data_IF_507377454096
#
_entry.id   IF_507377454096
#
_cell.length_a   1.000
_cell.length_b   1.000
_cell.length_c   1.000
_cell.angle_alpha   90.00
_cell.angle_beta   90.00
_cell.angle_gamma   90.00
#
_symmetry.space_group_name_H-M   'P 1'
#
loop_
_entity.id
_entity.type
_entity.pdbx_description
1 polymer ?
#
# COMPACT_ATOMS: atom_id res chain seq x y z
N UNK A 1 -17.43 -5.48 64.45
CA UNK A 1 -16.92 -7.00 63.89
C UNK A 1 -16.48 -5.90 61.98
N UNK A 2 -15.00 -5.77 61.99
CA UNK A 2 -14.48 -5.98 60.67
C UNK A 2 -15.22 -6.41 59.28
N UNK A 3 -15.21 -6.23 58.29
CA UNK A 3 -14.67 -6.26 56.96
C UNK A 3 -15.06 -7.55 56.30
N UNK A 4 -16.17 -7.46 55.27
CA UNK A 4 -15.85 -8.62 54.21
C UNK A 4 -16.08 -7.54 52.92
N UNK A 5 -14.42 -7.61 52.24
CA UNK A 5 -14.42 -6.92 51.25
C UNK A 5 -14.29 -7.52 50.23
N UNK A 6 -15.44 -6.74 48.87
CA UNK A 6 -15.12 -6.63 47.45
C UNK A 6 -14.43 -7.22 47.01
N UNK A 7 -14.65 -8.89 46.44
CA UNK A 7 -13.28 -9.71 45.63
C UNK A 7 -14.02 -9.85 44.20
N UNK A 8 -14.80 -9.36 43.98
CA UNK A 8 -15.30 -10.24 42.95
C UNK A 8 -15.56 -9.19 41.20
N UNK A 9 -14.24 -7.87 41.26
CA UNK A 9 -14.83 -7.22 40.24
C UNK A 9 -13.69 -6.71 39.53
N UNK A 10 -12.50 -7.19 39.47
CA UNK A 10 -10.92 -6.89 38.93
C UNK A 10 -10.77 -7.66 37.86
N UNK A 11 -11.43 -9.27 37.81
CA UNK A 11 -10.80 -10.35 36.70
C UNK A 11 -11.62 -10.10 35.30
N UNK A 12 -12.81 -10.05 35.44
CA UNK A 12 -13.82 -9.79 34.31
C UNK A 12 -13.71 -8.33 33.64
N UNK A 13 -13.16 -7.25 34.24
CA UNK A 13 -12.28 -5.82 33.54
C UNK A 13 -11.08 -6.11 33.00
N UNK A 14 -9.80 -7.00 33.94
CA UNK A 14 -8.92 -7.37 33.07
C UNK A 14 -8.79 -8.15 31.40
N UNK A 15 -9.94 -9.24 31.83
CA UNK A 15 -10.11 -9.77 30.55
C UNK A 15 -10.30 -9.18 29.24
N UNK A 16 -11.69 -8.79 29.93
CA UNK A 16 -12.22 -7.72 28.82
C UNK A 16 -10.92 -6.88 27.94
N UNK A 17 -10.30 -5.92 28.75
CA UNK A 17 -9.59 -5.27 27.93
C UNK A 17 -8.42 -5.94 27.43
N UNK A 18 -7.67 -7.24 28.15
CA UNK A 18 -7.18 -7.63 27.00
C UNK A 18 -8.08 -8.67 25.81
N UNK A 19 -9.19 -8.83 25.61
CA UNK A 19 -10.17 -9.26 24.47
C UNK A 19 -9.82 -8.01 23.67
N UNK A 20 -10.36 -7.01 23.58
CA UNK A 20 -10.12 -5.59 22.96
C UNK A 20 -9.08 -5.71 22.65
N UNK A 21 -8.05 -5.57 22.69
CA UNK A 21 -6.38 -5.47 22.24
C UNK A 21 -6.12 -7.21 21.01
N UNK A 22 -6.85 -8.19 21.56
CA UNK A 22 -6.69 -9.26 20.85
C UNK A 22 -7.43 -9.01 19.26
N UNK A 23 -8.68 -8.54 19.78
CA UNK A 23 -9.72 -7.89 18.21
C UNK A 23 -8.75 -6.75 17.51
N UNK A 24 -8.22 -5.75 18.10
CA UNK A 24 -7.85 -4.40 17.43
C UNK A 24 -6.58 -5.21 17.13
N UNK A 25 -5.57 -6.01 17.27
CA UNK A 25 -4.39 -7.10 16.71
C UNK A 25 -5.19 -7.49 15.32
N UNK A 26 -5.95 -8.73 15.73
CA UNK A 26 -6.81 -9.53 14.45
C UNK A 26 -7.54 -8.53 13.55
N UNK A 27 -8.08 -7.10 14.03
CA UNK A 27 -8.40 -6.20 12.81
C UNK A 27 -7.03 -5.20 11.85
N UNK A 28 -6.11 -5.31 12.60
CA UNK A 28 -5.02 -4.40 12.06
C UNK A 28 -4.23 -5.75 11.46
N UNK A 29 -4.67 -7.13 11.19
CA UNK A 29 -3.56 -7.95 10.54
C UNK A 29 -4.20 -8.58 9.73
N UNK A 30 -5.27 -8.60 9.47
CA UNK A 30 -6.47 -8.83 8.32
C UNK A 30 -5.93 -7.57 7.30
N UNK A 31 -6.44 -5.97 7.94
CA UNK A 31 -6.25 -5.52 6.95
C UNK A 31 -4.68 -5.16 6.74
N UNK A 32 -3.57 -5.11 7.10
CA UNK A 32 -2.45 -5.34 6.32
C UNK A 32 -2.48 -6.59 5.45
N UNK A 33 -2.28 -7.51 5.94
CA UNK A 33 -2.76 -8.70 4.75
C UNK A 33 -3.64 -8.04 3.69
N UNK A 34 -4.46 -7.94 3.64
CA UNK A 34 -5.54 -7.35 2.73
C UNK A 34 -4.79 -5.90 1.76
N UNK A 35 -4.59 -5.69 2.48
CA UNK A 35 -3.51 -4.67 1.54
C UNK A 35 -2.48 -4.97 1.22
N UNK A 36 -1.40 -5.99 1.60
CA UNK A 36 -0.41 -6.52 1.18
C UNK A 36 -0.79 -7.49 -0.57
N UNK A 37 -2.01 -7.72 -0.33
CA UNK A 37 -2.30 -8.57 -1.69
C UNK A 37 -3.03 -8.01 -2.29
N UNK A 38 -3.70 -7.34 -2.28
CA UNK A 38 -4.31 -5.69 -3.11
C UNK A 38 -3.65 -4.83 -3.53
N UNK A 39 -2.64 -4.75 -3.24
CA UNK A 39 -1.62 -3.59 -3.77
C UNK A 39 -1.15 -3.55 -4.84
N UNK A 40 -0.53 -2.70 -5.48
CA UNK A 40 -0.28 -2.71 -6.75
C UNK A 40 1.73 -3.03 -6.90
N UNK A 41 2.09 -2.89 -5.96
CA UNK A 41 3.75 -3.83 -5.70
C UNK A 41 3.05 -5.23 -5.73
N UNK A 42 1.91 -5.80 -5.15
CA UNK A 42 1.83 -6.92 -5.45
C UNK A 42 2.18 -8.42 -6.69
N UNK A 43 2.87 -8.80 -6.52
CA UNK A 43 3.15 -9.40 -8.42
C UNK A 43 1.67 -9.98 -8.84
N UNK A 44 1.74 -9.50 -10.28
CA UNK A 44 1.32 -10.49 -11.18
C UNK A 44 1.16 -11.90 -11.07
N UNK A 45 0.74 -12.81 -10.55
CA UNK A 45 0.21 -14.38 -10.92
C UNK A 45 -0.88 -14.71 -11.63
N UNK A 46 -0.36 -15.70 -12.61
CA UNK A 46 -1.49 -16.62 -13.07
C UNK A 46 -0.71 -18.08 -13.89
N UNK A 47 -1.24 -18.64 -14.53
CA UNK A 47 -0.74 -19.78 -14.88
C UNK A 47 -1.15 -19.96 -16.96
N UNK A 48 0.10 -20.47 -17.40
CA UNK A 48 -0.45 -20.78 -18.13
C UNK A 48 -0.05 -21.89 -19.05
N UNK A 49 -0.40 -22.46 -20.01
CA UNK A 49 -0.13 -24.07 -20.33
C UNK A 49 0.59 -24.37 -21.79
N UNK A 50 1.58 -25.01 -21.66
CA UNK A 50 2.23 -25.47 -22.95
C UNK A 50 2.75 -27.07 -22.55
N UNK A 51 2.69 -27.37 -23.79
CA UNK A 51 2.76 -29.22 -23.84
C UNK A 51 1.84 -29.96 -22.71
N UNK A 52 0.64 -29.31 -22.52
CA UNK A 52 -0.17 -30.16 -21.76
C UNK A 52 -0.32 -29.95 -19.98
N UNK A 53 0.90 -29.08 -19.71
CA UNK A 53 1.32 -29.11 -18.25
C UNK A 53 1.03 -27.62 -18.42
N UNK A 54 0.35 -27.31 -16.83
CA UNK A 54 0.18 -26.20 -16.15
C UNK A 54 1.17 -25.30 -15.56
N UNK A 55 1.74 -24.35 -16.08
CA UNK A 55 3.27 -23.32 -14.97
C UNK A 55 2.43 -21.86 -14.62
N UNK A 56 2.89 -21.87 -13.28
CA UNK A 56 2.53 -20.91 -12.21
C UNK A 56 3.91 -19.79 -13.37
N UNK A 57 2.89 -18.58 -12.90
CA UNK A 57 3.92 -17.55 -13.28
C UNK A 57 3.75 -16.24 -12.26
N UNK A 58 4.67 -15.23 -11.84
CA UNK A 58 4.56 -14.67 -11.08
C UNK A 58 5.83 -13.14 -11.72
N UNK A 59 4.72 -12.38 -12.34
CA UNK A 59 5.13 -11.34 -12.84
C UNK A 59 5.21 -10.00 -12.01
N UNK A 60 6.89 -9.15 -11.82
CA UNK A 60 7.23 -8.48 -11.21
C UNK A 60 6.34 -7.22 -11.71
N UNK A 61 6.17 -6.36 -10.40
CA UNK A 61 5.47 -4.65 -10.63
C UNK A 61 5.69 -3.72 -9.68
N UNK A 62 7.03 -3.81 -9.10
CA UNK A 62 7.74 -2.77 -8.44
C UNK A 62 9.14 -3.24 -8.95
N UNK A 63 9.76 -2.63 -9.22
CA UNK A 63 11.16 -2.15 -8.84
C UNK A 63 12.14 -0.60 -8.24
N UNK A 64 13.54 -0.99 -8.10
CA UNK A 64 14.36 -0.40 -7.70
C UNK A 64 15.05 0.63 -9.22
N UNK A 65 14.85 2.64 -9.00
CA UNK A 65 15.42 2.76 -9.93
C UNK A 65 16.98 2.46 -10.52
N UNK A 66 18.07 1.87 -9.86
CA UNK A 66 19.17 1.58 -9.62
C UNK A 66 19.33 0.30 -10.56
N UNK A 67 18.77 -0.03 -11.30
CA UNK A 67 19.02 -1.45 -11.84
C UNK A 67 17.73 -1.79 -12.74
N UNK A 68 17.84 -2.53 -13.92
CA UNK A 68 16.92 -3.12 -14.52
C UNK A 68 15.73 -3.82 -13.78
N UNK A 69 14.68 -4.21 -14.34
CA UNK A 69 13.43 -5.23 -13.88
C UNK A 69 14.00 -6.21 -14.24
N UNK A 70 14.05 -7.43 -13.56
CA UNK A 70 14.40 -8.77 -13.90
C UNK A 70 12.86 -9.33 -14.11
N UNK A 71 12.16 -9.86 -15.24
CA UNK A 71 11.18 -10.58 -15.51
C UNK A 71 11.47 -11.55 -15.98
N UNK A 72 10.72 -12.87 -14.99
CA UNK A 72 10.91 -14.64 -15.21
C UNK A 72 9.88 -15.28 -14.93
N UNK A 73 9.87 -16.06 -15.96
CA UNK A 73 8.70 -17.14 -15.84
C UNK A 73 9.68 -18.64 -15.87
N UNK A 74 8.87 -19.50 -15.51
CA UNK A 74 9.49 -21.23 -15.84
C UNK A 74 10.02 -21.18 -17.14
N UNK A 75 11.00 -22.08 -17.02
CA UNK A 75 11.37 -22.74 -18.68
C UNK A 75 10.77 -23.98 -18.94
N UNK A 76 10.38 -24.32 -19.98
CA UNK A 76 9.17 -25.09 -19.97
C UNK A 76 9.28 -26.29 -20.87
N UNK A 77 10.50 -26.11 -22.02
CA UNK A 77 11.11 -27.26 -22.85
C UNK A 77 12.04 -26.22 -23.74
N UNK A 78 13.01 -27.06 -24.14
CA UNK A 78 14.40 -26.30 -25.40
C UNK A 78 13.59 -25.57 -26.63
N UNK A 79 12.71 -26.15 -26.79
CA UNK A 79 11.95 -25.52 -28.11
C UNK A 79 11.04 -24.19 -27.98
N UNK A 80 10.52 -23.82 -26.78
CA UNK A 80 9.96 -22.85 -26.48
C UNK A 80 10.91 -21.39 -26.39
N UNK A 81 10.68 -20.71 -26.98
CA UNK A 81 11.56 -19.28 -27.08
C UNK A 81 10.31 -18.15 -26.38
N UNK A 82 11.01 -17.10 -25.50
CA UNK A 82 9.95 -15.95 -24.63
C UNK A 82 10.54 -14.69 -25.77
N UNK A 83 9.99 -13.49 -25.79
CA UNK A 83 9.59 -12.34 -26.11
C UNK A 83 9.11 -11.59 -25.23
N UNK A 84 9.93 -10.69 -24.54
CA UNK A 84 9.26 -9.66 -23.64
C UNK A 84 9.20 -8.52 -24.32
N UNK A 85 8.10 -7.84 -24.16
CA UNK A 85 7.52 -6.99 -24.87
C UNK A 85 6.94 -5.72 -24.25
N UNK A 86 7.11 -4.55 -24.09
CA UNK A 86 7.20 -3.49 -23.29
C UNK A 86 7.30 -2.23 -23.70
N UNK A 87 6.63 -0.82 -23.39
CA UNK A 87 6.39 0.16 -23.26
C UNK A 87 6.46 1.04 -22.06
N UNK A 88 6.96 2.79 -22.43
CA UNK A 88 6.34 3.58 -21.41
C UNK A 88 4.57 3.61 -20.82
N UNK A 89 4.39 3.51 -19.73
CA UNK A 89 2.93 3.68 -19.63
C UNK A 89 2.26 4.78 -19.88
N UNK A 90 1.38 4.63 -20.67
CA UNK A 90 0.34 5.79 -21.37
C UNK A 90 1.10 6.66 -21.99
N UNK A 91 1.55 6.03 -22.85
CA UNK A 91 2.67 6.71 -23.95
C UNK A 91 2.09 6.69 -25.04
N UNK A 92 2.25 7.53 -26.00
CA UNK A 92 1.80 6.77 -27.88
C UNK A 92 3.26 6.43 -28.41
N UNK A 93 3.97 5.69 -27.60
CA UNK A 93 5.27 4.84 -27.97
C UNK A 93 4.29 3.22 -28.33
N UNK A 94 5.86 2.90 -29.61
CA UNK A 94 5.63 1.82 -29.73
C UNK A 94 6.28 0.70 -28.81
N UNK A 95 5.41 -0.31 -29.22
CA UNK A 95 6.16 -1.63 -27.96
C UNK A 95 7.41 -1.80 -28.64
N UNK A 96 8.70 -2.17 -27.44
CA UNK A 96 9.53 -2.65 -27.94
C UNK A 96 9.61 -4.13 -27.66
N UNK A 97 10.26 -4.92 -28.45
CA UNK A 97 10.33 -6.37 -27.81
C UNK A 97 11.42 -6.66 -28.11
N UNK A 98 12.55 -7.38 -26.82
CA UNK A 98 13.44 -8.08 -26.13
C UNK A 98 12.98 -9.61 -26.00
N UNK A 99 14.33 -10.21 -26.40
CA UNK A 99 14.50 -11.77 -26.21
C UNK A 99 14.38 -11.81 -24.71
N UNK A 100 13.95 -13.26 -24.61
CA UNK A 100 14.11 -13.60 -23.07
C UNK A 100 15.41 -14.76 -23.43
N UNK A 101 16.10 -15.27 -22.59
CA UNK A 101 17.34 -16.15 -21.90
C UNK A 101 16.81 -16.98 -21.41
N UNK A 102 17.32 -18.46 -21.87
CA UNK A 102 17.21 -19.22 -20.87
C UNK A 102 18.16 -19.57 -19.63
N UNK A 103 18.10 -19.03 -18.75
CA UNK A 103 18.88 -18.84 -17.09
C UNK A 103 18.62 -19.90 -16.36
N UNK A 104 18.94 -20.75 -15.51
CA UNK A 104 18.86 -21.71 -14.56
C UNK A 104 17.57 -22.01 -14.13
N UNK A 105 17.38 -22.61 -15.27
CA UNK A 105 15.57 -23.13 -16.03
C UNK A 105 14.25 -22.02 -15.74
N UNK A 106 14.33 -20.88 -16.11
CA UNK A 106 13.65 -19.73 -16.27
C UNK A 106 13.92 -19.12 -17.36
N UNK A 107 13.11 -18.66 -18.44
CA UNK A 107 12.88 -17.56 -19.25
C UNK A 107 13.20 -16.71 -18.53
N UNK A 108 14.22 -15.22 -19.14
CA UNK A 108 14.69 -14.34 -18.26
C UNK A 108 14.25 -12.91 -19.42
N UNK A 109 13.60 -11.65 -19.00
CA UNK A 109 14.12 -10.83 -19.83
C UNK A 109 13.97 -9.43 -18.61
N UNK A 110 15.11 -8.52 -19.47
CA UNK A 110 15.15 -7.24 -18.34
C UNK A 110 14.25 -6.24 -19.17
N UNK A 111 13.93 -5.23 -17.55
CA UNK A 111 12.96 -4.08 -18.37
C UNK A 111 14.05 -2.84 -17.67
N UNK A 112 14.57 -2.29 -18.85
CA UNK A 112 15.20 -1.18 -18.67
C UNK A 112 14.81 -0.76 -17.21
N UNK A 113 15.25 0.04 -16.60
CA UNK A 113 15.65 0.76 -15.33
C UNK A 113 15.14 2.44 -15.88
N UNK A 114 14.16 2.95 -15.06
CA UNK A 114 13.35 4.14 -15.22
C UNK A 114 13.34 4.98 -14.16
N UNK A 115 13.63 6.29 -13.92
CA UNK A 115 13.40 7.21 -13.35
C UNK A 115 12.28 7.12 -12.28
N UNK A 116 12.11 7.67 -10.97
CA UNK A 116 11.77 7.49 -9.82
C UNK A 116 10.19 7.93 -10.62
N UNK A 117 8.78 7.09 -10.01
CA UNK A 117 7.81 7.47 -10.00
C UNK A 117 7.52 6.67 -11.68
N UNK A 118 8.75 6.69 -12.86
CA UNK A 118 8.52 5.98 -14.13
C UNK A 118 7.33 4.75 -13.84
N UNK A 119 7.07 4.49 -14.65
CA UNK A 119 5.84 3.10 -15.43
C UNK A 119 6.54 2.72 -16.40
N UNK A 120 6.02 1.35 -16.28
CA UNK A 120 6.69 0.48 -17.70
C UNK A 120 5.14 -0.62 -18.19
N UNK A 121 4.66 -0.55 -19.17
CA UNK A 121 3.79 -1.61 -19.53
C UNK A 121 4.41 -2.86 -19.83
N UNK A 122 4.46 -3.93 -19.86
CA UNK A 122 4.86 -5.18 -20.39
C UNK A 122 3.85 -6.20 -19.94
N UNK A 123 4.30 -7.24 -21.53
CA UNK A 123 3.56 -8.61 -21.25
C UNK A 123 4.87 -9.66 -21.73
N UNK A 124 4.39 -10.73 -21.89
CA UNK A 124 5.88 -11.88 -22.44
C UNK A 124 5.05 -12.65 -23.58
N UNK A 125 5.46 -12.79 -24.54
CA UNK A 125 4.84 -13.58 -25.64
C UNK A 125 6.14 -14.77 -25.81
N UNK A 126 5.14 -15.99 -25.57
CA UNK A 126 6.32 -16.96 -25.74
C UNK A 126 5.71 -17.71 -27.38
N UNK A 127 6.63 -17.87 -27.66
CA UNK A 127 6.92 -18.92 -28.92
C UNK A 127 6.68 -20.30 -29.01
N UNK A 128 5.96 -20.87 -29.40
CA UNK A 128 5.82 -22.80 -28.57
C UNK A 128 5.39 -23.08 -30.14
N UNK A 129 5.80 -24.80 -30.02
CA UNK A 129 5.39 -25.13 -31.84
C UNK A 129 4.04 -25.46 -32.04
N UNK A 130 3.06 -24.98 -30.64
CA UNK A 130 1.49 -25.07 -30.90
C UNK A 130 0.92 -23.76 -31.71
N UNK A 131 1.82 -22.62 -31.50
CA UNK A 131 1.40 -20.95 -31.49
C UNK A 131 2.08 -20.56 -30.62
N UNK A 132 2.01 -18.90 -30.51
CA UNK A 132 2.05 -17.78 -29.55
C UNK A 132 1.01 -18.16 -28.66
N UNK A 133 1.27 -17.48 -26.97
CA UNK A 133 0.96 -17.53 -26.10
C UNK A 133 1.43 -16.33 -25.05
N UNK A 134 0.33 -15.44 -25.28
CA UNK A 134 0.36 -14.16 -24.33
C UNK A 134 0.27 -14.74 -22.77
N UNK A 135 1.69 -13.76 -21.87
CA UNK A 135 1.23 -13.70 -20.99
C UNK A 135 1.38 -12.41 -20.08
N UNK A 136 0.46 -12.06 -19.20
CA UNK A 136 -1.10 -12.57 -19.24
C UNK A 136 -1.54 -12.75 -20.30
N UNK A 137 -2.50 -13.65 -20.29
CA UNK A 137 -3.61 -13.46 -21.45
C UNK A 137 -4.33 -12.00 -21.65
N UNK A 138 -4.98 -12.53 -22.71
CA UNK A 138 -5.47 -11.21 -23.45
C UNK A 138 -6.83 -10.53 -22.69
N UNK A 139 -7.67 -11.62 -21.62
CA UNK A 139 -8.34 -11.09 -20.61
C UNK A 139 -7.52 -10.08 -19.23
N UNK A 140 -6.57 -10.74 -19.19
CA UNK A 140 -6.00 -9.91 -18.00
C UNK A 140 -4.91 -8.50 -18.23
N UNK A 141 -4.82 -8.95 -19.49
CA UNK A 141 -4.08 -7.33 -19.94
C UNK A 141 -2.75 -7.41 -19.62
N UNK A 142 -1.96 -5.88 -19.70
CA UNK A 142 -0.87 -5.57 -19.75
C UNK A 142 -0.23 -5.45 -18.20
N UNK A 143 1.01 -5.99 -17.63
CA UNK A 143 1.60 -5.71 -16.18
C UNK A 143 2.26 -4.51 -16.76
N UNK A 144 1.63 -3.69 -15.40
CA UNK A 144 2.57 -2.21 -15.14
C UNK A 144 3.43 -2.50 -13.74
N UNK A 145 4.62 -1.96 -14.08
CA UNK A 145 5.68 -1.83 -13.42
C UNK A 145 6.13 -0.54 -12.80
N UNK A 146 6.42 0.04 -11.26
CA UNK A 146 6.63 1.55 -11.18
C UNK A 146 7.54 1.43 -10.47
N UNK A 147 8.78 2.07 -10.94
CA UNK A 147 10.20 2.03 -10.24
C UNK A 147 10.09 3.19 -8.99
N UNK A 148 10.78 3.19 -8.14
CA UNK A 148 10.84 3.70 -7.07
C UNK A 148 12.83 3.73 -6.95
N UNK A 149 12.82 5.09 -6.16
CA UNK A 149 14.02 5.23 -5.57
C UNK A 149 14.78 4.58 -4.45
N UNK A 150 15.83 3.93 -3.54
CA UNK A 150 15.69 3.69 -2.24
C UNK A 150 15.46 4.37 -0.90
N UNK A 151 14.45 3.65 -0.34
CA UNK A 151 14.41 4.36 0.88
C UNK A 151 15.17 3.81 1.97
N UNK A 152 15.71 4.67 2.92
CA UNK A 152 17.10 4.43 3.95
C UNK A 152 15.99 3.82 4.86
N UNK A 153 16.56 2.55 5.24
CA UNK A 153 15.35 1.56 6.36
C UNK A 153 15.29 2.53 7.52
N UNK A 154 15.80 3.46 7.78
CA UNK A 154 16.10 4.21 9.36
C UNK A 154 14.87 4.91 8.99
N UNK A 155 14.49 5.49 8.00
CA UNK A 155 12.54 6.06 7.25
C UNK A 155 11.71 5.32 7.76
N UNK A 156 12.22 4.37 6.34
CA UNK A 156 11.12 3.02 6.53
C UNK A 156 10.81 2.65 7.14
N UNK A 157 11.48 1.80 7.83
CA UNK A 157 10.65 0.71 9.12
C UNK A 157 10.34 2.03 10.05
N UNK A 158 10.79 3.19 10.76
CA UNK A 158 9.83 3.86 11.75
C UNK A 158 8.31 4.07 11.26
N UNK A 159 8.64 4.59 9.82
CA UNK A 159 7.05 5.28 9.01
C UNK A 159 5.97 4.12 9.14
N UNK A 160 6.71 2.49 8.75
CA UNK A 160 5.60 1.66 8.72
C UNK A 160 5.27 1.10 10.22
N UNK A 161 6.38 1.41 10.88
CA UNK A 161 5.92 0.52 12.78
C UNK A 161 5.35 1.94 12.80
N UNK A 162 5.20 2.78 12.83
CA UNK A 162 4.26 4.07 13.41
C UNK A 162 2.40 3.61 12.72
N UNK A 163 2.87 3.78 11.55
CA UNK A 163 1.12 3.81 10.71
C UNK A 163 0.61 1.97 11.51
N UNK A 164 1.16 0.81 11.27
CA UNK A 164 0.94 0.04 12.29
C UNK A 164 -0.08 0.20 13.86
N UNK A 165 1.08 0.86 14.42
CA UNK A 165 0.73 1.20 15.96
C UNK A 165 -0.16 2.55 15.61
N UNK A 166 -0.26 3.02 14.96
CA UNK A 166 -1.48 4.02 14.75
C UNK A 166 -3.00 3.25 14.36
N UNK A 167 -2.95 2.03 13.50
CA UNK A 167 -4.33 1.84 13.36
C UNK A 167 -4.70 0.66 14.36
N UNK A 168 -3.50 0.27 15.45
CA UNK A 168 -3.86 -0.53 16.52
C UNK A 168 -4.42 -0.08 17.37
N UNK A 169 -3.71 1.26 17.78
CA UNK A 169 -4.26 2.12 19.18
C UNK A 169 -5.46 2.73 18.59
N UNK A 170 -5.77 3.19 17.27
CA UNK A 170 -6.92 3.69 17.18
C UNK A 170 -8.57 2.56 16.87
N UNK A 171 -8.52 1.61 16.57
CA UNK A 171 -9.06 0.67 16.31
C UNK A 171 -9.57 0.31 17.65
N UNK A 172 -8.22 0.30 18.61
CA UNK A 172 -8.34 -0.29 20.13
C UNK A 172 -9.40 0.69 21.00
N UNK A 173 -9.45 2.33 20.45
CA UNK A 173 -9.81 3.56 21.05
C UNK A 173 -10.93 3.48 20.66
N UNK A 174 -11.68 3.11 19.39
CA UNK A 174 -13.12 2.68 18.80
C UNK A 174 -13.70 1.91 19.69
N UNK A 175 -12.95 0.68 19.81
CA UNK A 175 -13.23 -0.58 21.12
C UNK A 175 -13.64 0.23 22.20
N UNK A 176 -12.77 0.74 22.81
CA UNK A 176 -12.90 1.01 23.95
C UNK A 176 -14.13 2.26 23.70
N UNK A 177 -14.52 2.80 22.98
CA UNK A 177 -15.53 4.05 23.14
C UNK A 177 -17.28 3.25 22.95
N UNK A 178 -16.80 2.01 22.60
CA UNK A 178 -17.84 1.18 22.31
C UNK A 178 -18.30 0.13 24.22
N UNK A 179 -17.39 -0.43 24.17
CA UNK A 179 -17.22 -1.67 25.45
C UNK A 179 -16.95 -0.65 26.20
N UNK A 180 -15.36 -0.09 26.82
CA UNK A 180 -15.09 0.85 28.34
C UNK A 180 -13.86 1.81 27.84
N UNK A 181 -15.17 3.02 28.15
CA UNK A 181 -14.76 4.21 27.64
C UNK A 181 -13.71 4.66 28.46
N UNK A 182 -13.47 4.48 29.54
CA UNK A 182 -11.98 4.45 30.47
C UNK A 182 -10.96 5.23 29.67
N UNK A 183 -10.66 4.32 28.87
CA UNK A 183 -9.13 4.83 28.24
C UNK A 183 -9.24 5.47 26.98
N UNK A 184 -10.49 5.29 26.52
CA UNK A 184 -11.08 6.03 25.28
C UNK A 184 -10.31 7.53 24.58
N UNK A 185 -10.08 8.23 25.47
CA UNK A 185 -9.45 9.74 25.32
C UNK A 185 -8.10 9.49 25.06
N UNK A 186 -7.38 8.90 25.96
CA UNK A 186 -6.29 8.80 25.96
C UNK A 186 -5.10 7.97 24.90
N UNK A 187 -5.98 6.84 24.55
CA UNK A 187 -6.02 5.89 23.43
C UNK A 187 -6.17 6.83 21.95
N UNK A 188 -7.21 7.28 21.90
CA UNK A 188 -7.56 8.95 20.81
C UNK A 188 -6.82 9.76 20.44
N UNK A 189 -6.07 10.46 21.31
CA UNK A 189 -4.94 10.96 21.50
C UNK A 189 -3.34 10.58 21.42
N UNK A 190 -2.93 9.42 21.62
CA UNK A 190 -2.39 8.64 21.59
C UNK A 190 -2.55 8.08 19.81
N UNK A 191 -3.05 7.79 19.38
CA UNK A 191 -3.28 7.62 18.09
C UNK A 191 -3.45 8.59 16.95
N UNK A 192 -3.67 9.99 17.21
CA UNK A 192 -3.86 11.02 16.59
C UNK A 192 -1.81 11.62 16.12
N UNK A 193 -1.54 11.40 17.65
CA UNK A 193 -0.12 11.94 17.60
C UNK A 193 0.89 10.53 17.18
N UNK A 194 1.00 9.38 17.25
CA UNK A 194 1.40 8.39 16.25
C UNK A 194 1.01 8.66 15.20
N UNK A 195 -0.28 8.59 14.85
CA UNK A 195 -0.55 8.58 13.53
C UNK A 195 0.24 10.36 12.51
N UNK A 196 -0.15 11.24 13.67
CA UNK A 196 0.78 12.36 12.86
C UNK A 196 2.46 12.17 12.29
N UNK A 197 2.87 11.52 13.22
CA UNK A 197 4.40 11.30 13.49
C UNK A 197 4.71 10.26 12.18
N UNK A 198 4.00 9.42 12.49
CA UNK A 198 4.13 8.39 11.07
C UNK A 198 3.49 9.08 9.31
N UNK A 199 2.21 9.05 9.56
CA UNK A 199 1.62 10.14 8.53
C UNK A 199 1.84 10.70 7.58
N UNK A 200 1.75 11.68 8.68
CA UNK A 200 2.27 13.13 7.91
C UNK A 200 3.76 14.10 8.23
N UNK A 201 4.65 13.62 8.96
CA UNK A 201 5.78 13.47 8.92
C UNK A 201 7.03 12.71 8.62
N UNK A 202 6.71 11.19 8.57
CA UNK A 202 7.74 10.37 8.53
C UNK A 202 7.22 9.76 7.06
N UNK A 203 5.67 9.74 6.33
CA UNK A 203 5.21 9.54 5.47
C UNK A 203 5.92 10.27 4.44
N UNK A 204 5.96 11.52 4.32
CA UNK A 204 6.19 12.61 3.29
C UNK A 204 7.87 12.24 2.79
N UNK A 205 8.65 12.31 4.38
CA UNK A 205 9.93 12.20 4.36
C UNK A 205 10.43 10.52 3.05
N UNK A 206 9.63 9.42 3.61
CA UNK A 206 9.36 8.19 3.10
C UNK A 206 9.27 8.29 1.61
N UNK A 207 8.48 9.38 0.74
CA UNK A 207 7.63 9.49 -0.25
C UNK A 207 8.74 10.74 -1.18
N UNK A 208 9.70 11.11 -0.23
CA UNK A 208 10.65 12.45 -0.66
C UNK A 208 11.81 11.28 -1.47
N UNK A 209 12.31 10.66 -0.44
CA UNK A 209 13.06 9.47 -0.64
C UNK A 209 12.94 8.85 -1.82
N UNK A 210 11.66 8.25 -1.92
CA UNK A 210 11.23 7.39 -3.22
C UNK A 210 10.72 8.12 -4.63
N UNK A 211 10.25 9.20 -4.36
CA UNK A 211 9.57 9.48 -5.59
C UNK A 211 10.15 11.20 -6.39
N UNK A 212 10.62 11.32 -4.59
CA UNK A 212 11.68 13.16 -5.50
C UNK A 212 10.19 14.25 -4.96
N UNK A 213 8.89 13.82 -4.28
CA UNK A 213 8.13 14.72 -4.11
C UNK A 213 7.93 14.57 -1.89
N UNK A 214 7.71 15.64 -1.22
CA UNK A 214 7.27 15.02 -0.14
C UNK A 214 6.15 14.80 -0.18
N UNK A 215 4.86 15.36 -0.93
CA UNK A 215 3.67 15.58 -0.70
C UNK A 215 2.80 15.18 -2.37
N UNK A 216 2.24 14.84 -2.31
CA UNK A 216 1.25 14.63 -3.43
C UNK A 216 -0.17 14.88 -3.49
N UNK A 217 -0.93 14.96 -2.32
CA UNK A 217 -1.92 15.39 -1.85
C UNK A 217 -2.73 16.49 -1.87
N UNK A 218 -3.64 16.76 -1.69
CA UNK A 218 -4.49 18.29 -1.98
C UNK A 218 -3.73 18.90 -0.22
N UNK A 219 -3.13 20.47 -0.69
CA UNK A 219 -3.84 21.11 -1.84
C UNK A 219 -3.14 21.29 -3.06
N UNK A 220 -2.04 20.61 -2.85
CA UNK A 220 -0.68 20.47 -4.04
C UNK A 220 -1.26 19.58 -5.29
N UNK A 221 -1.75 18.28 -5.11
CA UNK A 221 -2.44 17.20 -6.20
C UNK A 221 -3.13 16.33 -5.50
N UNK A 222 -3.37 15.65 -6.38
CA UNK A 222 -4.92 14.44 -6.33
C UNK A 222 -4.29 13.09 -5.77
N UNK A 223 -2.94 12.44 -4.98
CA UNK A 223 -2.90 11.79 -5.25
C UNK A 223 -3.57 10.70 -3.66
N UNK A 224 -4.12 9.63 -4.51
CA UNK A 224 -5.03 8.95 -3.50
C UNK A 224 -4.41 8.40 -1.82
N UNK A 225 -3.34 8.23 -2.03
CA UNK A 225 -2.77 7.81 -0.95
C UNK A 225 -2.52 8.95 0.29
N UNK A 226 -2.13 10.20 -0.34
CA UNK A 226 -1.41 11.10 0.46
C UNK A 226 -3.17 11.81 1.10
N UNK A 227 -3.92 11.90 -0.02
CA UNK A 227 -5.34 11.91 0.06
C UNK A 227 -6.34 11.58 1.65
N UNK A 228 -6.04 9.57 1.59
CA UNK A 228 -6.50 9.21 2.34
C UNK A 228 -5.86 9.16 3.50
N UNK A 229 -4.44 9.48 4.07
CA UNK A 229 -3.76 10.10 5.35
C UNK A 229 -4.38 11.35 5.94
N UNK A 230 -4.37 12.32 4.89
CA UNK A 230 -4.89 13.03 5.27
C UNK A 230 -6.52 13.34 6.00
N UNK A 231 -7.60 12.76 5.41
CA UNK A 231 -8.78 13.02 5.83
C UNK A 231 -8.60 12.08 6.85
N UNK A 232 -8.16 10.43 6.81
CA UNK A 232 -7.94 10.02 7.88
C UNK A 232 -7.50 10.61 9.17
N UNK A 233 -6.67 11.70 9.05
CA UNK A 233 -6.33 12.75 9.83
C UNK A 233 -6.91 13.49 10.03
N UNK A 234 -7.44 14.37 9.40
CA UNK A 234 -8.98 15.33 9.86
C UNK A 234 -9.98 14.84 10.39
N UNK A 235 -10.41 14.01 10.39
CA UNK A 235 -11.59 13.07 11.02
C UNK A 235 -11.06 12.51 12.47
N UNK A 236 -9.54 12.19 12.72
CA UNK A 236 -9.25 12.19 13.99
C UNK A 236 -8.98 13.39 14.55
N UNK A 237 -8.39 14.23 13.89
CA UNK A 237 -8.34 16.11 14.64
C UNK A 237 -9.75 16.07 14.84
N UNK A 238 -10.70 16.18 14.23
CA UNK A 238 -12.17 16.31 14.83
C UNK A 238 -12.85 15.74 16.10
N UNK A 239 -12.70 14.59 15.73
CA UNK A 239 -13.26 13.64 17.17
C UNK A 239 -12.06 13.89 17.96
N UNK A 240 -10.62 14.24 17.98
CA UNK A 240 -9.50 14.43 19.62
C UNK A 240 -10.40 16.13 20.26
N UNK A 241 -10.76 16.81 18.90
CA UNK A 241 -10.96 18.61 19.28
C UNK A 241 -11.99 18.23 20.15
N UNK A 242 -13.35 17.17 19.69
CA UNK A 242 -14.41 16.94 20.03
C UNK A 242 -14.88 16.73 21.22
N UNK A 243 -13.86 15.38 21.56
CA UNK A 243 -14.15 15.05 22.89
C UNK A 243 -12.89 15.88 23.63
N UNK A 244 -12.47 16.29 23.27
CA UNK A 244 -10.89 17.56 24.57
C UNK A 244 -10.63 16.40 25.11
N UNK A 245 -9.95 17.00 26.22
CA UNK A 245 -9.04 16.78 27.50
C UNK A 245 -9.56 15.57 28.48
N UNK A 246 -10.89 16.42 28.87
CA UNK A 246 -11.68 16.43 29.76
C UNK A 246 -13.30 15.65 29.86
N UNK A 247 -13.38 14.90 30.49
CA UNK A 247 -14.99 14.61 30.44
C UNK A 247 -16.12 15.95 30.08
N UNK A 248 -17.12 16.06 29.03
CA UNK A 248 -18.31 16.43 28.92
C UNK A 248 -19.25 16.13 29.12
N UNK A 249 -20.72 17.17 29.61
CA UNK A 249 -21.69 15.90 29.55
C UNK A 249 -22.00 15.19 28.50
N UNK A 250 -21.03 15.52 27.19
CA UNK A 250 -21.69 15.60 26.38
C UNK A 250 -21.08 13.47 25.88
N UNK A 251 -21.03 12.53 26.78
CA UNK A 251 -19.97 11.50 26.68
C UNK A 251 -20.78 10.33 25.43
N UNK A 252 -21.70 10.30 25.86
CA UNK A 252 -22.62 9.67 24.40
C UNK A 252 -21.95 9.91 22.63
N UNK A 253 -21.79 11.44 22.31
CA UNK A 253 -21.73 11.75 21.49
C UNK A 253 -19.81 11.79 21.11
N UNK A 254 -19.46 11.65 22.27
CA UNK A 254 -18.33 11.90 22.45
C UNK A 254 -17.84 10.53 21.96
N UNK A 255 -18.37 9.43 22.53
CA UNK A 255 -17.70 8.08 22.16
C UNK A 255 -18.20 7.89 20.58
N UNK A 256 -19.50 7.91 19.93
CA UNK A 256 -19.86 8.32 18.91
C UNK A 256 -18.88 9.06 17.51
N UNK A 257 -18.22 9.98 17.92
CA UNK A 257 -16.97 10.49 17.42
C UNK A 257 -16.11 9.60 16.91
N UNK A 258 -15.45 9.00 17.98
CA UNK A 258 -14.29 8.63 18.45
C UNK A 258 -14.95 6.72 17.67
N UNK A 259 -15.73 6.17 17.59
CA UNK A 259 -16.21 5.05 16.68
C UNK A 259 -16.77 5.56 15.35
N UNK A 260 -16.94 6.76 14.70
CA UNK A 260 -16.52 7.22 13.97
C UNK A 260 -15.04 7.54 13.18
N UNK A 261 -14.99 7.39 13.84
CA UNK A 261 -13.39 8.26 13.61
C UNK A 261 -12.41 6.86 13.13
N UNK A 262 -12.93 5.51 14.11
CA UNK A 262 -11.82 4.58 14.10
C UNK A 262 -12.46 3.26 12.77
N UNK A 263 -13.46 3.76 12.61
CA UNK A 263 -14.45 3.28 11.19
C UNK A 263 -13.73 3.79 10.07
N UNK A 264 -13.62 5.08 10.26
CA UNK A 264 -12.81 5.59 8.72
C UNK A 264 -11.67 5.53 8.53
N UNK A 265 -10.99 5.23 9.83
CA UNK A 265 -9.59 4.67 9.59
C UNK A 265 -10.24 3.11 9.36
N UNK A 266 -10.35 2.41 9.93
CA UNK A 266 -10.13 0.86 9.28
C UNK A 266 -10.30 0.93 7.17
N UNK A 267 -11.19 1.80 7.44
CA UNK A 267 -11.97 2.02 6.26
C UNK A 267 -10.64 2.79 4.89
N UNK A 268 -10.11 3.78 5.42
CA UNK A 268 -9.06 3.74 4.84
C UNK A 268 -7.88 3.03 4.67
N UNK A 269 -7.53 2.02 5.43
CA UNK A 269 -6.98 1.10 5.48
C UNK A 269 -7.35 -0.15 4.55
N UNK A 270 -8.62 -0.57 4.23
CA UNK A 270 -8.80 -1.40 3.60
C UNK A 270 -9.13 -0.90 2.15
N UNK A 271 -8.99 0.40 1.77
CA UNK A 271 -9.06 1.13 0.48
C UNK A 271 -7.71 0.73 -0.38
N UNK A 272 -7.28 -0.38 -1.38
CA UNK A 272 -5.79 -0.32 -1.74
C UNK A 272 -5.00 0.86 -2.29
N UNK A 273 -3.94 0.72 -1.66
CA UNK A 273 -2.29 1.96 -2.26
C UNK A 273 -2.61 1.90 -3.18
N UNK A 274 -2.60 3.10 -4.04
CA UNK A 274 -2.36 3.53 -5.47
C UNK A 274 -3.45 2.38 -6.24
N UNK A 275 -4.68 2.78 -6.53
CA UNK A 275 -5.21 2.50 -8.24
C UNK A 275 -5.17 4.13 -8.42
N UNK A 276 -4.64 5.07 -8.08
CA UNK A 276 -4.50 5.91 -8.96
C UNK A 276 -3.25 6.83 -7.85
N UNK A 277 -1.64 6.36 -8.16
CA UNK A 277 -0.79 7.33 -7.29
C UNK A 277 0.37 8.10 -8.37
N UNK A 278 0.45 8.89 -8.04
CA UNK A 278 1.30 9.79 -8.83
C UNK A 278 2.02 9.10 -9.69
N UNK A 279 2.15 9.81 -10.78
CA UNK A 279 3.29 8.91 -11.94
C UNK A 279 4.25 9.95 -12.85
N UNK A 280 5.23 9.50 -13.42
CA UNK A 280 5.68 10.29 -14.24
C UNK A 280 5.03 10.68 -15.32
N UNK A 281 5.37 12.21 -15.94
CA UNK A 281 5.11 12.33 -17.07
C UNK A 281 6.00 12.35 -18.12
N UNK A 282 6.31 11.82 -18.91
CA UNK A 282 7.10 11.89 -20.09
C UNK A 282 7.25 12.72 -21.09
N UNK A 283 6.12 12.94 -20.68
CA UNK A 283 6.16 14.65 -22.08
C UNK A 283 6.93 15.13 -21.45
N UNK A 284 6.89 15.38 -19.99
CA UNK A 284 7.67 17.02 -19.58
C UNK A 284 9.21 16.57 -19.26
N UNK A 285 9.48 15.39 -19.23
CA UNK A 285 10.97 14.75 -19.02
C UNK A 285 11.78 14.82 -20.68
N UNK A 286 10.96 14.45 -21.68
CA UNK A 286 11.61 14.83 -23.04
C UNK A 286 11.25 16.61 -23.16
N UNK A 287 10.44 16.97 -22.52
CA UNK A 287 11.13 18.77 -22.49
C UNK A 287 11.91 19.20 -21.76
N UNK A 288 12.88 17.97 -21.15
CA UNK A 288 14.14 18.30 -20.16
C UNK A 288 13.62 18.57 -19.07
N UNK A 289 12.67 18.16 -18.24
CA UNK A 289 11.92 18.81 -16.31
C UNK A 289 12.66 18.10 -15.94
N UNK A 290 13.17 18.32 -14.78
CA UNK A 290 13.80 17.52 -13.93
C UNK A 290 12.97 15.82 -13.76
N UNK A 291 12.75 14.76 -13.47
CA UNK A 291 11.86 13.92 -13.11
C UNK A 291 10.92 13.82 -11.46
N UNK A 292 11.55 14.90 -10.88
CA UNK A 292 11.12 15.24 -9.44
C UNK A 292 10.04 16.28 -9.73
N UNK A 293 9.93 16.67 -10.46
CA UNK A 293 8.92 17.93 -11.08
C UNK A 293 8.08 18.04 -11.90
N UNK A 294 8.46 16.67 -13.09
CA UNK A 294 7.48 16.09 -14.03
C UNK A 294 6.59 14.51 -13.48
N UNK A 295 5.70 15.49 -12.05
CA UNK A 295 5.29 14.14 -11.73
C UNK A 295 3.82 14.97 -11.51
N UNK A 296 2.81 13.56 -11.78
CA UNK A 296 0.95 14.47 -12.03
C UNK A 296 0.71 13.27 -11.40
N UNK A 297 -0.28 13.70 -10.20
CA UNK A 297 -1.50 12.44 -9.71
C UNK A 297 -2.84 12.69 -10.67
N UNK A 298 -3.31 11.11 -10.78
CA UNK A 298 -5.21 11.22 -11.20
C UNK A 298 -5.11 11.57 -12.80
N UNK A 299 -3.96 11.40 -13.70
CA UNK A 299 -4.54 11.23 -14.91
C UNK A 299 -5.69 10.77 -14.89
N UNK A 300 -6.65 10.92 -15.65
CA UNK A 300 -8.11 10.70 -16.06
C UNK A 300 -7.49 9.79 -17.52
N UNK A 301 -7.65 8.69 -17.60
CA UNK A 301 -8.31 7.67 -19.25
C UNK A 301 -9.74 7.92 -18.77
#
# INVERSE_FOLDING_TARGET
MKSEARAGGTGSSRLREALLWVVAVVLMVSAAGYQRHTGPSYPATGQFLVGGYSYEYELVRNELTTRDARVAIPDTEESVTGTLVYKRFRTDDDFVEAPMVAEDGELVGWLPAQPPAGKLEYFIILDTPTGRIPIPDEFHGNVVIRFKDPVPLFVLLPHIAMMFIAMLIGVRAGLAAIFSPGPMRRLAWASLVVMTIGGLVLGPIAQKYAFGAYWTGFPFDYDLTDNKVLLMWLVWVGACVFIGLKSKGREGMARLAVVAAALVMVIVYVIPHSARGTELDYELLEQGVPPSEALKSGREG
#
